data_IF_756335807544
#
_entry.id   IF_756335807544
#
_cell.length_a   1.000
_cell.length_b   1.000
_cell.length_c   1.000
_cell.angle_alpha   90.00
_cell.angle_beta   90.00
_cell.angle_gamma   90.00
#
_symmetry.space_group_name_H-M   'P 1'
#
loop_
_entity.id
_entity.type
_entity.pdbx_description
1 polymer ?
#
# COMPACT_ATOMS: atom_id res chain seq x y z
N UNK A 1 -11.15 18.30 -25.02
CA UNK A 1 -10.36 18.40 -24.02
C UNK A 1 -10.40 17.47 -22.67
N UNK A 2 -9.10 16.70 -22.75
CA UNK A 2 -8.94 15.75 -22.15
C UNK A 2 -9.45 16.21 -20.33
N UNK A 3 -10.97 15.88 -19.94
CA UNK A 3 -10.85 16.24 -18.62
C UNK A 3 -9.99 15.63 -17.45
N UNK A 4 -8.83 16.13 -17.27
CA UNK A 4 -7.83 15.06 -16.14
C UNK A 4 -7.37 15.93 -15.37
N UNK A 5 -7.47 16.22 -13.83
CA UNK A 5 -6.95 16.92 -12.91
C UNK A 5 -6.12 15.82 -11.87
N UNK A 6 -4.67 16.15 -12.06
CA UNK A 6 -3.66 15.33 -11.20
C UNK A 6 -4.46 16.13 -10.23
N UNK A 7 -4.50 15.27 -9.10
CA UNK A 7 -5.26 15.73 -7.49
C UNK A 7 -4.16 15.76 -6.72
N UNK A 8 -3.55 14.64 -6.51
CA UNK A 8 -2.34 14.76 -5.38
C UNK A 8 -1.70 13.11 -5.82
N UNK A 9 0.00 12.78 -5.36
CA UNK A 9 -0.02 11.70 -5.05
C UNK A 9 -0.32 10.82 -3.74
N UNK A 10 -1.02 10.16 -3.69
CA UNK A 10 -1.52 9.45 -2.23
C UNK A 10 -0.61 8.81 -1.35
N UNK A 11 0.42 7.84 -2.12
CA UNK A 11 1.44 7.44 -1.47
C UNK A 11 2.41 6.62 -2.32
N UNK A 12 3.43 5.82 -1.76
CA UNK A 12 4.32 5.43 -2.70
C UNK A 12 4.35 3.51 -1.84
N UNK A 13 3.92 2.65 -2.57
CA UNK A 13 3.87 1.15 -2.23
C UNK A 13 5.19 0.57 -2.28
N UNK A 14 5.80 -0.04 -0.95
CA UNK A 14 7.49 -1.21 -0.46
C UNK A 14 6.73 -2.31 0.04
N UNK A 15 7.19 -3.00 -1.28
CA UNK A 15 7.16 -4.74 -1.02
C UNK A 15 7.97 -4.83 0.26
N UNK A 16 7.83 -5.75 1.10
CA UNK A 16 8.85 -5.56 2.32
C UNK A 16 8.77 -7.31 2.62
N UNK A 17 9.64 -7.44 3.32
CA UNK A 17 9.74 -9.26 3.93
C UNK A 17 8.83 -9.41 5.09
N UNK A 18 9.00 -8.57 5.99
CA UNK A 18 8.54 -8.11 7.37
C UNK A 18 8.16 -7.34 7.64
N UNK A 19 6.68 -6.68 8.31
CA UNK A 19 5.71 -5.69 7.93
C UNK A 19 5.85 -4.81 8.99
N UNK A 20 6.35 -5.44 10.62
CA UNK A 20 6.48 -5.19 11.94
C UNK A 20 7.75 -4.33 11.86
N UNK A 21 8.89 -5.12 10.85
CA UNK A 21 10.60 -4.61 11.15
C UNK A 21 10.60 -3.02 10.09
N UNK A 22 9.83 -2.91 9.09
CA UNK A 22 9.34 -1.91 8.31
C UNK A 22 8.63 -0.51 8.65
N UNK A 23 7.36 -1.41 9.87
CA UNK A 23 7.23 -0.51 10.30
C UNK A 23 7.60 0.29 11.48
N UNK A 24 8.62 -0.17 12.39
CA UNK A 24 9.26 0.30 13.18
C UNK A 24 10.73 1.29 12.51
N UNK A 25 11.13 0.50 11.60
CA UNK A 25 12.17 1.18 10.51
C UNK A 25 11.56 3.02 10.50
N UNK A 26 10.31 2.88 9.36
CA UNK A 26 9.57 4.75 9.36
C UNK A 26 8.62 5.07 10.76
N UNK A 27 9.07 4.66 11.69
CA UNK A 27 8.31 5.38 12.75
C UNK A 27 9.74 5.76 13.46
N UNK A 28 10.93 5.72 13.22
CA UNK A 28 12.51 6.17 13.51
C UNK A 28 12.33 7.39 12.12
N UNK A 29 12.51 7.35 11.46
CA UNK A 29 11.69 8.24 10.57
C UNK A 29 11.37 9.62 11.01
N UNK A 30 10.45 9.18 11.20
CA UNK A 30 9.54 9.91 12.44
C UNK A 30 8.04 10.30 11.55
N UNK A 31 7.33 9.02 10.52
CA UNK A 31 6.55 8.66 10.12
C UNK A 31 5.13 7.47 11.31
N UNK A 32 4.23 7.73 11.34
CA UNK A 32 3.56 7.33 12.12
C UNK A 32 2.89 6.14 11.42
N UNK A 33 2.10 4.90 11.80
CA UNK A 33 1.26 4.14 11.56
C UNK A 33 -0.23 4.40 11.80
N UNK A 34 -0.65 4.61 10.40
CA UNK A 34 -2.32 5.14 9.85
C UNK A 34 -2.94 3.81 10.26
N UNK A 35 -2.42 2.36 10.01
CA UNK A 35 -3.37 1.49 9.67
C UNK A 35 -3.08 0.52 9.56
N UNK A 36 -3.38 -0.23 9.80
CA UNK A 36 -2.99 -2.52 9.42
C UNK A 36 -3.65 -3.56 9.03
N UNK A 37 -4.11 -3.69 8.05
CA UNK A 37 -4.97 -4.70 7.28
C UNK A 37 -4.33 -6.09 6.06
N UNK A 38 -4.98 -6.84 6.56
CA UNK A 38 -4.71 -8.32 5.97
C UNK A 38 -6.10 -7.86 5.15
N UNK A 39 -5.08 -8.06 3.64
CA UNK A 39 -6.10 -7.77 2.31
C UNK A 39 -6.44 -9.17 1.34
N UNK A 40 -7.01 -9.70 2.02
CA UNK A 40 -7.56 -11.11 1.04
C UNK A 40 -9.01 -11.31 -0.02
N UNK A 41 -9.29 -10.04 -0.64
CA UNK A 41 -10.53 -10.06 -1.62
C UNK A 41 -9.87 -10.46 -3.05
N UNK A 42 -10.47 -10.74 -3.71
CA UNK A 42 -10.49 -11.03 -4.96
C UNK A 42 -10.34 -9.96 -5.98
N UNK A 43 -11.07 -8.71 -5.51
CA UNK A 43 -10.62 -7.27 -5.85
C UNK A 43 -9.55 -6.82 -6.05
N UNK A 44 -8.38 -7.37 -5.10
CA UNK A 44 -7.54 -7.50 -4.79
C UNK A 44 -6.77 -8.02 -5.91
N UNK A 45 -6.51 -9.43 -6.23
CA UNK A 45 -6.09 -10.27 -7.12
C UNK A 45 -6.37 -9.82 -9.09
N UNK A 46 -7.34 -8.68 -8.67
CA UNK A 46 -8.11 -8.17 -9.80
C UNK A 46 -7.41 -6.91 -10.30
N UNK A 47 -6.65 -6.34 -9.06
CA UNK A 47 -5.55 -5.20 -9.69
C UNK A 47 -4.88 -5.37 -9.86
N UNK A 48 -3.96 -6.31 -9.24
CA UNK A 48 -2.52 -6.44 -9.52
C UNK A 48 -2.35 -7.60 -10.41
N UNK A 49 -3.45 -8.19 -11.10
CA UNK A 49 -3.45 -9.20 -11.92
C UNK A 49 -2.69 -10.33 -11.38
N UNK A 50 -2.59 -10.47 -9.94
CA UNK A 50 -1.81 -11.91 -9.46
C UNK A 50 -2.81 -12.61 -8.71
N UNK A 51 -3.72 -13.53 -9.49
CA UNK A 51 -4.73 -14.23 -8.77
C UNK A 51 -5.21 -14.64 -7.74
N UNK A 52 -5.48 -15.14 -6.93
CA UNK A 52 -5.59 -15.47 -4.90
C UNK A 52 -4.93 -14.82 -4.48
N UNK A 53 -4.72 -13.63 -4.11
CA UNK A 53 -3.56 -13.57 -2.87
C UNK A 53 -4.23 -13.61 -1.68
N UNK A 54 -3.43 -14.74 -1.07
CA UNK A 54 -3.93 -15.13 -0.26
C UNK A 54 -2.49 -15.59 0.57
#
# INVERSE_FOLDING_TARGET
MAKNKLLRMDNVSIVVESLDNAISFFEEIGLNLEGRANVEGEWAGRVTGLGSQC
#
